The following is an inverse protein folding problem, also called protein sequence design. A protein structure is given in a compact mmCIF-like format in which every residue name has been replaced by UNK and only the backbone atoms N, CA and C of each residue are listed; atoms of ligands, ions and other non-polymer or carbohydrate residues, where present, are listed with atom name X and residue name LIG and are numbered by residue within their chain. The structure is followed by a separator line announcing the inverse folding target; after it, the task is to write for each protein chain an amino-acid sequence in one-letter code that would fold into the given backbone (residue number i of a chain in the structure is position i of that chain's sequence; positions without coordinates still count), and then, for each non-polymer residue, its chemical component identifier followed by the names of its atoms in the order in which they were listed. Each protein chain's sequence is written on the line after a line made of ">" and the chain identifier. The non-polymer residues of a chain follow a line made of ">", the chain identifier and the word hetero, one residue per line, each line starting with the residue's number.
data_IF_295790795528
#
_entry.id   IF_295790795528
#
_cell.length_a   1.000
_cell.length_b   1.000
_cell.length_c   1.000
_cell.angle_alpha   90.00
_cell.angle_beta   90.00
_cell.angle_gamma   90.00
#
_symmetry.space_group_name_H-M   'P 1'
#
loop_
_entity.id
_entity.type
_entity.pdbx_description
1 polymer ?
#
# COMPACT_ATOMS: atom_id res chain seq x y z
N UNK A 1 -1.55 17.36 -9.64
CA UNK A 1 -0.29 18.44 -9.70
C UNK A 1 -0.43 18.63 -8.14
N UNK A 2 -1.19 19.33 -7.36
CA UNK A 2 -0.83 19.86 -6.00
C UNK A 2 0.11 18.71 -5.18
N UNK A 3 -0.35 17.59 -5.33
CA UNK A 3 0.69 16.67 -4.48
C UNK A 3 2.35 16.81 -4.77
N UNK A 4 2.60 16.99 -6.39
CA UNK A 4 3.87 17.06 -7.00
C UNK A 4 4.35 18.89 -6.69
N UNK A 5 3.53 19.27 -6.26
CA UNK A 5 3.79 20.75 -6.21
C UNK A 5 4.59 20.75 -5.02
N UNK A 6 3.45 20.23 -4.15
CA UNK A 6 4.26 20.48 -2.49
C UNK A 6 5.29 19.35 -2.24
N UNK A 7 5.52 18.49 -3.14
CA UNK A 7 6.66 17.25 -2.86
C UNK A 7 7.89 18.60 -3.18
N UNK A 8 7.62 19.05 -4.77
CA UNK A 8 8.89 19.67 -5.74
C UNK A 8 9.24 20.82 -4.39
N UNK A 9 8.39 21.76 -3.86
CA UNK A 9 8.61 22.79 -2.69
C UNK A 9 9.44 22.27 -1.76
N UNK A 10 8.68 21.02 -0.81
CA UNK A 10 9.95 20.42 -0.15
C UNK A 10 10.86 20.42 -0.65
N UNK A 11 11.39 19.57 -1.50
CA UNK A 11 12.55 19.26 -2.07
C UNK A 11 13.72 20.37 -2.36
N UNK A 12 12.76 21.22 -2.48
CA UNK A 12 13.86 22.45 -3.17
C UNK A 12 14.25 23.02 -1.45
N UNK A 13 13.61 23.57 -0.88
CA UNK A 13 13.77 24.02 0.49
C UNK A 13 15.16 23.36 0.88
N UNK A 14 14.63 22.40 1.11
CA UNK A 14 14.80 20.78 1.89
C UNK A 14 16.63 21.18 1.85
N UNK A 15 16.83 21.06 0.02
CA UNK A 15 17.98 20.83 -0.01
C UNK A 15 19.12 21.85 -0.04
N UNK A 16 18.13 23.26 0.09
CA UNK A 16 19.39 24.22 0.84
C UNK A 16 19.94 24.22 2.11
N UNK A 17 19.02 23.07 3.18
CA UNK A 17 19.75 23.47 4.23
C UNK A 17 20.06 22.09 5.03
N UNK A 18 21.33 21.33 4.10
CA UNK A 18 21.51 19.62 4.56
C UNK A 18 22.27 19.80 5.31
N UNK A 19 22.69 19.10 6.60
CA UNK A 19 23.75 19.29 7.31
C UNK A 19 23.87 17.40 7.26
N UNK A 20 25.05 17.30 6.88
CA UNK A 20 25.55 15.74 6.44
C UNK A 20 25.61 15.20 7.88
N UNK A 21 26.06 15.80 8.99
CA UNK A 21 26.11 15.25 10.32
C UNK A 21 25.12 14.83 10.95
N UNK A 22 23.99 15.14 10.49
CA UNK A 22 22.91 14.48 10.59
C UNK A 22 22.92 12.59 10.19
N UNK A 23 23.46 12.53 9.15
CA UNK A 23 23.83 10.98 8.62
C UNK A 23 24.80 10.28 9.35
N UNK A 24 25.18 10.89 10.60
CA UNK A 24 26.44 10.06 11.63
C UNK A 24 25.66 9.84 12.67
N UNK A 25 25.40 8.85 13.25
CA UNK A 25 25.51 7.30 12.54
C UNK A 25 24.51 6.56 11.47
N UNK A 26 24.80 6.53 10.27
CA UNK A 26 23.82 6.49 9.28
C UNK A 26 22.83 5.01 9.58
N UNK A 27 23.07 3.73 10.61
CA UNK A 27 22.63 3.19 10.66
C UNK A 27 22.61 2.52 12.27
N UNK A 28 22.22 3.59 13.09
CA UNK A 28 22.35 3.41 14.48
C UNK A 28 21.74 1.84 15.02
N UNK A 29 20.53 1.56 14.58
CA UNK A 29 20.08 0.27 14.52
C UNK A 29 20.65 -1.38 13.75
N UNK A 30 21.63 -1.12 13.04
CA UNK A 30 22.11 -1.54 11.94
C UNK A 30 21.08 -2.46 11.08
N UNK A 31 21.61 -3.60 10.34
CA UNK A 31 20.81 -4.48 9.64
C UNK A 31 19.42 -5.03 10.07
N UNK A 32 19.71 -6.12 10.73
CA UNK A 32 18.71 -7.14 11.92
C UNK A 32 19.08 -6.84 13.31
N UNK A 33 18.80 -6.00 13.97
CA UNK A 33 18.55 -6.02 15.50
C UNK A 33 17.14 -5.72 15.53
N UNK A 34 17.47 -6.88 16.85
CA UNK A 34 15.99 -6.99 17.95
C UNK A 34 16.19 -6.55 19.47
N UNK A 35 15.12 -5.76 19.81
CA UNK A 35 15.40 -5.11 21.13
C UNK A 35 14.57 -6.43 22.04
N UNK A 36 15.18 -6.09 23.13
CA UNK A 36 14.24 -7.44 24.37
C UNK A 36 12.84 -7.81 24.23
N UNK A 37 12.04 -7.31 23.94
CA UNK A 37 10.83 -7.25 23.84
C UNK A 37 10.42 -7.70 22.93
N UNK A 38 11.10 -8.29 22.07
CA UNK A 38 11.11 -9.38 20.40
C UNK A 38 10.76 -8.52 19.65
N UNK A 39 10.67 -6.80 19.42
CA UNK A 39 10.43 -5.99 18.21
C UNK A 39 11.57 -5.88 17.50
N UNK A 40 11.30 -6.27 16.29
CA UNK A 40 12.56 -6.24 15.31
C UNK A 40 12.37 -4.30 14.58
N UNK A 41 13.88 -4.26 14.81
CA UNK A 41 14.03 -3.27 14.52
C UNK A 41 15.60 -3.19 13.66
N UNK A 42 16.11 -1.75 12.76
CA UNK A 42 16.92 -1.65 11.73
C UNK A 42 16.40 -1.56 10.21
N UNK A 43 17.00 -1.46 9.38
CA UNK A 43 16.38 -1.13 8.13
C UNK A 43 15.67 -2.24 7.46
N UNK A 44 15.89 -3.68 7.77
CA UNK A 44 14.45 -4.41 7.16
C UNK A 44 13.13 -4.26 8.00
N UNK A 45 13.22 -4.28 9.42
CA UNK A 45 12.06 -4.06 9.98
C UNK A 45 11.55 -2.50 9.47
N UNK A 46 12.16 -1.62 9.21
CA UNK A 46 12.31 -0.30 9.13
C UNK A 46 11.08 -0.10 7.63
N UNK A 47 11.89 -1.24 6.35
CA UNK A 47 11.61 -1.58 5.34
C UNK A 47 9.88 -2.29 4.92
N UNK A 48 10.10 -3.10 6.18
CA UNK A 48 8.30 -3.90 5.81
C UNK A 48 7.68 -2.65 6.88
N UNK A 49 7.94 -2.04 7.37
CA UNK A 49 7.02 -0.91 7.85
C UNK A 49 6.82 0.59 6.73
N UNK A 50 7.75 1.37 5.79
CA UNK A 50 7.21 2.06 5.32
C UNK A 50 7.17 1.19 3.62
N UNK A 51 6.87 0.09 3.55
CA UNK A 51 6.21 -0.96 2.61
C UNK A 51 5.18 -0.18 2.02
N UNK A 52 4.40 0.10 3.22
CA UNK A 52 3.11 1.06 2.90
C UNK A 52 2.56 1.96 2.47
N UNK A 53 4.23 2.65 2.47
CA UNK A 53 3.96 4.23 1.06
C UNK A 53 3.92 3.42 -0.13
N UNK A 54 4.07 2.42 -0.59
CA UNK A 54 4.46 1.77 -1.76
C UNK A 54 2.65 1.05 -2.07
N UNK A 55 1.33 1.79 -1.69
CA UNK A 55 0.31 1.09 -1.62
C UNK A 55 -0.27 2.13 -2.59
N UNK A 56 -1.47 1.13 -3.30
CA UNK A 56 -2.45 1.81 -4.71
C UNK A 56 -2.05 1.77 -5.87
N UNK A 57 -0.36 1.36 -6.21
CA UNK A 57 -0.35 1.37 -7.55
C UNK A 57 -1.23 0.01 -8.58
N UNK A 58 -1.57 -0.71 -7.72
CA UNK A 58 -2.78 -2.08 -8.16
C UNK A 58 -3.99 -1.50 -8.12
N UNK A 59 -3.65 -0.09 -7.85
CA UNK A 59 -5.54 0.75 -7.78
C UNK A 59 -5.71 1.30 -9.30
N UNK A 60 -4.28 1.53 -10.18
CA UNK A 60 -4.69 1.22 -12.27
C UNK A 60 -5.49 0.52 -12.68
N UNK A 61 -4.94 -0.95 -12.00
CA UNK A 61 -5.90 -2.10 -12.47
C UNK A 61 -7.03 -1.74 -12.54
N UNK A 62 -7.37 -1.08 -11.46
CA UNK A 62 -9.05 -0.79 -11.43
C UNK A 62 -9.72 -0.33 -12.64
N UNK A 63 -8.88 0.59 -13.61
CA UNK A 63 -9.37 1.55 -14.52
C UNK A 63 -9.15 0.51 -15.80
N UNK A 64 -9.04 -0.18 -15.78
CA UNK A 64 -8.38 -1.78 -16.78
C UNK A 64 -9.37 -1.66 -17.83
N UNK A 65 -11.48 -0.84 -17.29
CA UNK A 65 -11.59 -1.24 -18.41
C UNK A 65 -12.06 -0.04 -19.19
N UNK A 66 -11.84 1.21 -18.27
CA UNK A 66 -11.98 2.60 -18.94
C UNK A 66 -10.70 2.88 -19.93
N UNK A 67 -9.56 1.99 -19.91
CA UNK A 67 -7.95 2.67 -20.52
C UNK A 67 -8.31 1.94 -22.07
N UNK A 68 -7.52 3.20 -23.12
CA UNK A 68 -8.15 3.20 -24.42
C UNK A 68 -7.18 1.78 -24.87
N UNK A 69 -6.19 1.32 -24.26
CA UNK A 69 -5.16 0.08 -24.75
C UNK A 69 -4.55 -0.15 -23.35
N UNK A 70 -5.79 -1.18 -22.40
CA UNK A 70 -5.43 -1.99 -21.45
C UNK A 70 -4.06 -2.78 -21.69
N UNK A 71 -3.60 -3.49 -22.47
CA UNK A 71 -2.72 -3.85 -22.58
C UNK A 71 -1.66 -3.46 -23.13
N UNK A 72 -0.94 -1.97 -23.04
CA UNK A 72 -0.09 -1.36 -23.07
C UNK A 72 0.26 -0.52 -22.32
N UNK A 73 -1.16 -0.24 -21.60
CA UNK A 73 -1.36 1.28 -21.21
C UNK A 73 -1.24 0.94 -19.36
N UNK A 74 -1.71 0.49 -19.08
CA UNK A 74 -1.73 -0.32 -17.50
C UNK A 74 -0.09 -0.78 -17.00
N UNK A 75 0.55 -1.79 -18.27
CA UNK A 75 2.00 -2.44 -17.68
C UNK A 75 2.93 -0.67 -17.71
N UNK A 76 2.67 0.07 -18.83
CA UNK A 76 3.25 1.76 -18.57
C UNK A 76 3.21 2.03 -17.13
N UNK A 77 2.26 2.58 -17.06
CA UNK A 77 1.32 2.93 -15.95
C UNK A 77 1.80 2.49 -14.80
N UNK A 78 1.87 1.06 -14.24
CA UNK A 78 2.45 0.41 -12.94
C UNK A 78 3.90 0.83 -12.69
N UNK A 79 4.36 0.55 -13.76
CA UNK A 79 6.17 0.49 -13.84
C UNK A 79 6.36 2.25 -13.77
N UNK A 80 5.84 2.61 -14.30
CA UNK A 80 6.43 4.31 -14.43
C UNK A 80 5.78 4.95 -12.84
N UNK A 81 4.07 4.66 -12.67
CA UNK A 81 4.16 5.53 -11.59
C UNK A 81 4.92 4.83 -10.08
N UNK A 82 5.35 3.30 -10.15
CA UNK A 82 6.31 2.79 -9.04
C UNK A 82 7.47 3.32 -9.01
N UNK A 83 8.49 3.40 -10.03
CA UNK A 83 9.62 3.72 -10.26
C UNK A 83 9.75 5.31 -9.75
N UNK A 84 8.65 6.08 -10.54
CA UNK A 84 8.69 7.56 -10.19
C UNK A 84 8.76 7.89 -8.72
N UNK A 85 7.54 7.48 -7.85
CA UNK A 85 7.25 7.25 -6.37
C UNK A 85 8.75 6.87 -5.40
N UNK A 86 8.92 6.04 -5.78
CA UNK A 86 10.47 4.84 -5.63
C UNK A 86 11.79 6.13 -5.11
N UNK A 87 11.87 6.67 -6.61
CA UNK A 87 13.00 8.00 -6.73
C UNK A 87 12.41 8.78 -5.60
N UNK A 88 11.38 9.91 -5.48
CA UNK A 88 10.99 11.03 -4.88
C UNK A 88 11.09 9.74 -3.14
N UNK A 89 10.60 8.81 -3.11
CA UNK A 89 10.68 8.64 -1.38
C UNK A 89 12.34 8.36 -0.95
N UNK A 90 12.73 7.95 -1.90
CA UNK A 90 14.52 7.74 -1.87
C UNK A 90 14.96 9.36 -1.36
N UNK A 91 14.25 10.40 -2.24
CA UNK A 91 14.68 11.77 -2.48
C UNK A 91 14.40 12.83 -1.11
N UNK A 92 13.24 12.27 -0.63
CA UNK A 92 12.69 12.88 0.28
C UNK A 92 13.01 12.18 1.45
N UNK A 93 13.45 10.75 1.62
CA UNK A 93 14.11 10.38 2.76
C UNK A 93 15.28 11.10 3.51
N UNK A 94 16.52 11.24 2.24
CA UNK A 94 17.44 11.67 2.52
C UNK A 94 17.45 13.15 2.82
N UNK A 95 16.80 13.91 2.27
CA UNK A 95 16.48 15.41 2.98
C UNK A 95 15.88 15.36 4.15
N UNK A 96 14.68 14.59 4.47
CA UNK A 96 14.17 14.65 6.10
C UNK A 96 15.08 14.15 6.99
N UNK A 97 16.02 13.23 7.04
CA UNK A 97 16.72 12.80 7.70
C UNK A 97 18.46 13.66 7.92
N UNK A 98 18.59 14.53 6.47
CA UNK A 98 19.96 14.74 6.52
C UNK A 98 19.48 17.03 6.91
N UNK A 99 17.97 17.26 7.57
CA UNK A 99 17.58 18.25 8.06
C UNK A 99 17.48 18.27 9.53
N UNK A 100 16.83 17.28 9.83
CA UNK A 100 16.58 16.88 11.03
C UNK A 100 17.10 15.42 11.72
N UNK A 101 17.44 15.25 13.10
CA UNK A 101 18.27 14.41 13.23
C UNK A 101 16.91 13.19 13.47
N UNK A 102 17.03 11.88 12.94
CA UNK A 102 16.24 10.47 13.28
C UNK A 102 15.75 10.49 14.45
N UNK A 103 16.02 11.26 15.89
CA UNK A 103 15.81 10.94 16.68
C UNK A 103 14.80 11.87 17.32
N UNK A 104 14.34 12.99 16.37
CA UNK A 104 13.46 13.99 16.49
C UNK A 104 12.45 13.51 15.61
N UNK A 105 12.38 12.87 14.70
CA UNK A 105 11.34 12.53 13.41
C UNK A 105 10.17 11.70 13.89
N UNK A 106 10.11 11.70 15.13
CA UNK A 106 8.75 10.67 15.62
C UNK A 106 7.23 11.68 16.23
N UNK A 107 6.85 12.44 14.90
CA UNK A 107 6.01 13.25 14.85
C UNK A 107 5.16 12.72 13.83
N UNK A 108 3.64 13.34 14.14
CA UNK A 108 2.62 13.55 13.16
C UNK A 108 2.65 13.91 11.97
N UNK A 109 3.55 14.54 11.70
CA UNK A 109 4.04 15.51 10.25
C UNK A 109 5.18 15.75 10.28
N UNK A 110 5.87 15.08 9.62
CA UNK A 110 7.55 15.28 9.50
C UNK A 110 8.02 15.88 8.54
N UNK A 111 7.53 15.99 7.62
CA UNK A 111 7.80 16.86 6.50
C UNK A 111 7.73 18.15 6.92
N UNK A 112 6.16 19.07 7.26
CA UNK A 112 5.66 20.22 7.64
C UNK A 112 6.67 21.00 9.36
N UNK A 113 7.75 19.51 9.59
CA UNK A 113 7.86 19.52 11.21
C UNK A 113 9.29 20.09 10.46
N UNK A 114 9.94 19.42 9.26
CA UNK A 114 11.41 19.38 9.30
C UNK A 114 11.29 21.17 8.31
N UNK A 115 10.48 21.29 7.93
CA UNK A 115 9.99 22.97 6.63
C UNK A 115 9.95 23.62 8.50
N UNK A 116 9.52 23.92 9.54
CA UNK A 116 9.23 24.81 10.77
C UNK A 116 10.60 24.66 11.02
N UNK A 117 11.40 23.79 11.39
CA UNK A 117 12.92 23.51 12.30
C UNK A 117 14.08 24.08 11.65
N UNK A 118 13.70 24.42 10.14
CA UNK A 118 14.87 25.50 8.96
C UNK A 118 13.87 26.63 8.78
N UNK A 119 12.82 27.08 10.00
CA UNK A 119 12.70 28.35 9.83
C UNK A 119 11.71 28.93 8.43
N UNK A 120 11.19 27.52 7.79
CA UNK A 120 9.86 27.94 6.57
C UNK A 120 9.06 27.63 6.96
N UNK A 121 8.43 28.70 8.03
CA UNK A 121 6.59 28.23 8.48
C UNK A 121 5.92 28.04 7.55
N UNK A 122 5.86 29.24 6.65
CA UNK A 122 5.02 29.51 5.23
C UNK A 122 4.64 28.36 4.79
N UNK A 123 6.12 27.16 4.24
CA UNK A 123 6.32 26.38 3.60
C UNK A 123 5.38 25.28 4.32
N UNK A 124 5.87 25.14 5.41
CA UNK A 124 5.11 24.18 6.37
C UNK A 124 3.80 24.01 6.64
N UNK A 125 3.10 25.52 6.08
CA UNK A 125 1.67 25.15 6.16
C UNK A 125 1.14 25.11 4.74
N UNK A 126 1.45 25.40 3.87
CA UNK A 126 1.42 25.21 2.56
C UNK A 126 1.27 23.62 2.12
N UNK A 127 2.53 22.65 2.51
CA UNK A 127 3.25 21.63 2.58
C UNK A 127 1.88 20.49 2.98
N UNK A 128 1.69 20.97 4.58
CA UNK A 128 0.33 20.08 5.55
C UNK A 128 -0.71 20.60 4.67
N UNK A 129 -0.81 21.69 4.66
CA UNK A 129 -2.60 21.72 3.74
C UNK A 129 -2.85 20.75 1.85
N UNK A 130 -1.18 21.05 1.41
CA UNK A 130 -1.37 20.43 0.02
C UNK A 130 -1.63 18.40 0.18
N UNK A 131 -0.51 18.10 1.55
CA UNK A 131 -0.33 16.83 1.95
C UNK A 131 -1.61 16.05 2.18
N UNK A 132 -2.77 17.28 3.18
CA UNK A 132 -4.35 16.87 3.96
C UNK A 132 -5.62 16.21 2.11
N UNK A 133 -5.17 17.23 1.39
CA UNK A 133 -5.88 17.66 0.05
C UNK A 133 -5.40 16.34 -0.49
N UNK A 134 -4.03 15.78 -0.29
CA UNK A 134 -3.03 14.98 -1.03
C UNK A 134 -3.80 13.43 -0.49
N UNK A 135 -4.02 13.32 0.71
CA UNK A 135 -4.72 12.10 1.45
C UNK A 135 -5.69 11.79 0.85
N UNK A 136 -6.33 12.81 1.21
CA UNK A 136 -8.09 12.44 0.59
C UNK A 136 -8.47 11.85 -0.74
N UNK A 137 -7.59 12.08 -1.49
CA UNK A 137 -7.49 11.40 -2.46
C UNK A 137 -6.87 10.05 -3.07
N UNK A 138 -6.02 9.55 -2.05
CA UNK A 138 -5.89 8.05 -1.93
C UNK A 138 -6.97 7.48 -0.81
N UNK A 139 -7.30 7.89 0.26
CA UNK A 139 -8.66 7.67 0.74
C UNK A 139 -9.74 7.18 -0.17
N UNK A 140 -9.98 8.13 -1.09
CA UNK A 140 -11.06 8.07 -2.06
C UNK A 140 -10.54 7.02 -2.99
N UNK A 141 -9.53 7.00 -3.38
CA UNK A 141 -9.34 5.75 -4.61
C UNK A 141 -9.43 4.34 -3.80
N UNK A 142 -9.25 4.30 -2.39
CA UNK A 142 -8.99 2.99 -1.50
C UNK A 142 -10.30 2.30 -1.11
N UNK A 143 -10.95 3.54 -0.63
CA UNK A 143 -12.71 3.25 -0.47
C UNK A 143 -13.49 3.02 -1.73
N UNK A 144 -12.84 3.22 -3.06
CA UNK A 144 -13.50 2.78 -4.56
C UNK A 144 -13.30 1.56 -4.84
N UNK A 145 -11.96 1.13 -4.64
CA UNK A 145 -11.14 -0.38 -4.86
C UNK A 145 -11.68 -1.22 -3.65
N UNK A 146 -12.17 -0.88 -2.35
CA UNK A 146 -12.81 -2.09 -1.36
C UNK A 146 -14.14 -2.37 -2.02
N UNK A 147 -14.89 -1.04 -2.35
CA UNK A 147 -16.51 -1.19 -3.08
C UNK A 147 -16.66 -1.78 -3.81
N UNK A 148 -15.99 -1.57 -4.90
CA UNK A 148 -15.90 -3.06 -6.37
C UNK A 148 -15.16 -4.05 -5.84
N UNK A 149 -14.19 -4.45 -5.28
CA UNK A 149 -14.32 -5.92 -4.36
C UNK A 149 -15.06 -6.62 -4.12
N UNK A 150 -15.90 -5.65 -3.06
CA UNK A 150 -17.21 -6.38 -2.37
C UNK A 150 -18.48 -6.81 -3.23
N UNK A 151 -18.23 -5.39 -4.11
CA UNK A 151 -19.36 -5.61 -5.26
C UNK A 151 -19.19 -7.20 -6.68
N UNK A 152 -17.82 -7.06 -6.71
CA UNK A 152 -17.60 -8.41 -8.04
C UNK A 152 -17.82 -9.92 -7.25
N UNK A 153 -17.15 -10.00 -5.57
CA UNK A 153 -17.01 -11.09 -5.06
C UNK A 153 -18.82 -11.17 -4.48
N UNK A 154 -19.54 -10.90 -4.30
CA UNK A 154 -21.09 -10.31 -4.07
C UNK A 154 -21.48 -11.18 -5.43
N UNK A 155 -21.25 -10.39 -6.52
CA UNK A 155 -21.91 -10.79 -7.67
C UNK A 155 -21.54 -12.44 -8.13
N UNK A 156 -20.44 -12.59 -8.08
CA UNK A 156 -19.72 -14.17 -8.19
C UNK A 156 -20.29 -15.28 -7.17
N UNK A 157 -21.04 -14.65 -6.27
CA UNK A 157 -21.92 -15.48 -4.75
C UNK A 157 -20.88 -15.59 -4.21
N UNK A 158 -19.57 -15.27 -3.79
CA UNK A 158 -18.39 -15.53 -2.69
C UNK A 158 -18.99 -15.23 -1.38
N UNK A 159 -19.97 -13.83 -1.32
CA UNK A 159 -20.51 -12.82 -0.41
C UNK A 159 -21.60 -12.57 -0.31
N UNK A 160 -22.64 -12.11 0.94
CA UNK A 160 -23.63 -12.06 0.75
C UNK A 160 -24.33 -11.41 -0.17
N UNK A 161 -25.37 -11.39 -0.92
CA UNK A 161 -26.02 -10.61 -2.34
C UNK A 161 -26.55 -9.52 -2.32
N UNK A 162 -26.41 -8.47 -0.79
CA UNK A 162 -27.04 -7.49 -0.01
C UNK A 162 -25.69 -7.06 -0.03
N UNK A 163 -24.21 -7.09 -0.89
CA UNK A 163 -22.90 -6.74 -1.64
C UNK A 163 -23.54 -6.38 -3.12
N UNK A 164 -24.14 -6.91 -3.40
CA UNK A 164 -24.30 -6.06 -5.10
C UNK A 164 -25.87 -5.59 -5.00
N UNK A 165 -26.89 -5.20 -4.34
CA UNK A 165 -27.61 -4.07 -4.73
C UNK A 165 -27.48 -2.55 -4.84
N UNK A 166 -28.04 -2.21 -6.17
CA UNK A 166 -27.34 -0.86 -6.19
C UNK A 166 -28.76 0.22 -6.56
N UNK A 167 -28.72 1.22 -6.08
CA UNK A 167 -29.77 1.79 -6.25
C UNK A 167 -30.19 2.21 -6.98
N UNK A 168 -31.81 2.33 -7.59
CA UNK A 168 -32.49 2.62 -8.40
C UNK A 168 -32.03 4.03 -8.76
N UNK A 169 -32.25 5.01 -8.51
CA UNK A 169 -31.91 6.23 -9.40
C UNK A 169 -30.30 6.90 -9.11
N UNK A 170 -29.44 6.06 -9.02
CA UNK A 170 -28.24 6.42 -9.06
C UNK A 170 -27.04 5.77 -9.25
N UNK A 171 -27.52 4.37 -9.56
CA UNK A 171 -26.80 3.31 -10.23
C UNK A 171 -25.36 2.77 -9.60
N UNK A 172 -25.56 3.11 -8.20
CA UNK A 172 -24.73 2.86 -7.09
C UNK A 172 -24.19 2.27 -5.62
N UNK A 173 -23.81 1.42 -5.56
CA UNK A 173 -23.88 0.41 -4.53
C UNK A 173 -24.06 1.21 -3.36
N UNK A 174 -24.74 2.25 -3.10
CA UNK A 174 -25.11 3.05 -1.57
C UNK A 174 -24.82 2.31 -0.59
N UNK A 175 -25.60 1.37 0.00
CA UNK A 175 -25.50 0.28 0.77
C UNK A 175 -24.33 -0.07 1.33
N UNK A 176 -23.28 -0.36 0.84
CA UNK A 176 -21.72 -1.32 0.60
C UNK A 176 -20.58 0.11 0.91
N UNK A 177 -21.16 1.09 0.62
CA UNK A 177 -20.25 2.10 0.83
C UNK A 177 -20.50 2.94 1.86
N UNK A 178 -21.93 3.15 2.22
CA UNK A 178 -22.08 3.46 4.11
C UNK A 178 -21.96 2.37 4.94
N UNK A 179 -21.76 1.16 4.57
CA UNK A 179 -21.57 -0.09 5.69
C UNK A 179 -20.04 -0.07 5.81
N UNK A 180 -19.14 -0.07 4.13
CA UNK A 180 -17.85 0.17 4.33
C UNK A 180 -17.19 1.62 5.46
N UNK A 181 -17.74 2.44 4.77
CA UNK A 181 -17.63 3.82 5.11
C UNK A 181 -17.84 3.85 7.08
N UNK A 182 -18.61 3.59 7.08
CA UNK A 182 -18.51 3.36 8.67
C UNK A 182 -17.51 2.42 9.59
N UNK A 183 -17.53 1.17 9.09
CA UNK A 183 -16.60 0.36 9.35
C UNK A 183 -15.04 0.94 9.07
N UNK A 184 -14.79 1.39 8.33
CA UNK A 184 -13.41 2.23 8.14
C UNK A 184 -13.41 3.15 9.51
N UNK A 185 -14.70 3.95 9.13
CA UNK A 185 -14.69 5.17 10.11
C UNK A 185 -14.19 4.78 11.92
N UNK A 186 -15.12 3.80 12.52
CA UNK A 186 -14.82 2.95 13.58
C UNK A 186 -13.32 2.57 14.06
N UNK A 187 -12.96 1.73 12.73
CA UNK A 187 -11.44 1.42 12.50
C UNK A 187 -10.45 2.15 12.79
N UNK A 188 -10.48 3.35 11.66
CA UNK A 188 -9.61 4.48 11.90
C UNK A 188 -9.45 5.39 13.58
N UNK A 189 -10.94 5.10 13.89
CA UNK A 189 -11.33 5.69 15.57
C UNK A 189 -10.05 5.61 16.61
N UNK A 190 -10.06 4.39 16.63
CA UNK A 190 -9.76 3.09 17.65
C UNK A 190 -8.31 2.42 17.45
N UNK A 191 -8.17 2.05 16.32
CA UNK A 191 -6.76 1.57 16.22
C UNK A 191 -5.73 2.33 15.79
N UNK A 192 -4.69 2.38 16.28
CA UNK A 192 -3.51 3.01 16.18
C UNK A 192 -2.91 3.02 14.68
N UNK A 193 -2.30 3.62 14.00
CA UNK A 193 -1.92 3.83 12.74
C UNK A 193 -0.25 2.73 12.74
N UNK A 194 0.48 2.77 13.51
CA UNK A 194 1.17 1.58 13.42
C UNK A 194 0.46 0.06 13.17
N UNK A 195 -0.16 0.11 14.55
CA UNK A 195 -1.13 -1.48 13.87
C UNK A 195 -1.74 -1.47 12.55
N UNK A 196 -2.34 -0.66 12.31
CA UNK A 196 -3.00 -0.88 11.31
C UNK A 196 -1.76 -1.20 9.85
N UNK A 197 -1.39 0.02 10.05
CA UNK A 197 0.34 -0.16 9.18
C UNK A 197 0.87 -1.79 8.80
N UNK A 198 1.08 -2.64 9.86
CA UNK A 198 1.86 -3.55 10.18
C UNK A 198 0.70 -4.64 9.70
N UNK A 199 -0.54 -4.21 9.94
CA UNK A 199 -1.58 -5.35 9.73
C UNK A 199 -1.76 -5.26 8.48
N UNK A 200 -1.86 -4.14 7.23
CA UNK A 200 -1.86 -4.12 5.90
C UNK A 200 -0.79 -4.39 5.17
N UNK A 201 0.45 -4.39 5.59
CA UNK A 201 1.60 -4.55 5.06
C UNK A 201 1.46 -6.25 4.79
N UNK A 202 1.16 -6.67 5.91
CA UNK A 202 1.11 -8.42 6.11
C UNK A 202 0.12 -9.32 4.95
N UNK A 203 -1.22 -8.10 4.98
CA UNK A 203 -2.28 -8.96 3.66
C UNK A 203 -1.44 -8.30 2.44
N UNK A 204 -1.06 -7.22 2.20
CA UNK A 204 -0.54 -7.06 0.82
C UNK A 204 0.56 -7.98 0.12
N UNK A 205 2.04 -7.94 1.21
CA UNK A 205 2.90 -8.75 1.04
C UNK A 205 2.50 -9.95 0.50
N UNK A 206 1.77 -10.59 1.42
CA UNK A 206 1.10 -11.75 1.02
C UNK A 206 0.03 -12.13 -0.15
N UNK A 207 -0.51 -11.33 -0.46
CA UNK A 207 -1.23 -11.13 -2.04
C UNK A 207 0.03 -10.97 -2.90
N UNK A 208 0.64 -9.95 -3.00
CA UNK A 208 1.92 -10.21 -3.73
C UNK A 208 2.74 -11.47 -3.72
N UNK A 209 2.93 -12.39 -3.04
CA UNK A 209 3.77 -13.64 -3.05
C UNK A 209 2.52 -14.18 -4.21
N UNK A 210 0.72 -14.22 -3.80
CA UNK A 210 0.02 -14.94 -4.41
C UNK A 210 0.06 -14.85 -5.81
N UNK A 211 -0.08 -13.55 -6.44
CA UNK A 211 0.06 -12.97 -7.67
C UNK A 211 1.71 -13.42 -8.07
N UNK A 212 3.04 -13.47 -7.51
CA UNK A 212 4.34 -13.51 -8.04
C UNK A 212 3.79 -15.49 -8.55
N UNK A 213 3.39 -16.17 -7.40
CA UNK A 213 3.37 -17.54 -7.49
C UNK A 213 2.47 -17.83 -8.69
N UNK A 214 1.26 -17.21 -8.73
CA UNK A 214 -0.29 -16.93 -10.53
C UNK A 214 0.79 -16.49 -11.39
N UNK A 215 1.50 -16.05 -11.78
CA UNK A 215 2.11 -15.88 -13.11
C UNK A 215 3.29 -16.67 -13.12
N UNK A 216 3.81 -17.66 -12.20
CA UNK A 216 5.11 -18.51 -12.66
C UNK A 216 3.68 -19.97 -13.09
N UNK A 217 2.92 -20.07 -12.55
CA UNK A 217 1.58 -21.30 -12.19
C UNK A 217 1.11 -21.11 -13.97
N UNK A 218 0.66 -19.84 -14.11
CA UNK A 218 -0.17 -19.40 -15.38
C UNK A 218 0.54 -19.87 -16.51
N UNK A 219 1.83 -19.11 -16.41
CA UNK A 219 3.38 -19.92 -17.32
C UNK A 219 3.33 -21.66 -18.04
N UNK A 220 3.22 -21.85 -16.81
CA UNK A 220 3.35 -23.56 -16.65
C UNK A 220 1.93 -24.28 -17.27
N UNK A 221 0.76 -23.85 -17.12
CA UNK A 221 -0.49 -24.48 -17.26
C UNK A 221 -0.91 -24.02 -18.49
N UNK A 222 -0.75 -22.53 -18.87
CA UNK A 222 -1.63 -22.37 -20.09
C UNK A 222 -0.44 -20.95 -20.77
N UNK A 223 0.34 -22.01 -21.63
CA UNK A 223 1.67 -21.52 -22.09
C UNK A 223 1.09 -20.89 -23.99
N UNK A 224 0.02 -20.95 -24.26
CA UNK A 224 0.20 -20.16 -25.16
C UNK A 224 -0.94 -19.56 -25.14
N UNK A 225 -1.35 -18.56 -23.88
CA UNK A 225 -2.13 -17.59 -23.79
C UNK A 225 -1.62 -16.42 -24.64
N UNK A 226 -2.47 -15.56 -25.37
CA UNK A 226 -1.52 -14.15 -25.95
C UNK A 226 -1.36 -13.25 -24.56
N UNK A 227 -0.35 -12.83 -24.38
CA UNK A 227 0.41 -12.51 -23.36
C UNK A 227 0.88 -10.78 -23.98
N UNK A 228 -0.17 -10.02 -24.22
CA UNK A 228 0.54 -8.27 -24.39
C UNK A 228 1.79 -8.26 -23.30
N UNK A 229 1.89 -8.10 -22.36
CA UNK A 229 3.10 -7.46 -21.62
C UNK A 229 3.53 -8.98 -21.01
N UNK A 230 4.92 -9.32 -21.70
CA UNK A 230 5.91 -10.61 -20.86
C UNK A 230 6.84 -9.61 -20.14
N UNK A 231 7.08 -10.19 -18.89
CA UNK A 231 8.37 -9.95 -18.53
C UNK A 231 9.44 -11.05 -19.29
N UNK A 232 10.71 -10.33 -19.49
CA UNK A 232 11.67 -11.05 -20.14
C UNK A 232 12.20 -11.97 -19.24
N UNK A 233 12.15 -11.49 -17.49
CA UNK A 233 12.94 -12.12 -16.75
C UNK A 233 12.18 -13.39 -15.96
N UNK A 234 10.82 -14.35 -16.81
CA UNK A 234 11.15 -15.02 -16.03
C UNK A 234 10.94 -16.71 -15.94
N UNK A 235 11.27 -17.66 -14.88
CA UNK A 235 10.88 -17.11 -13.34
C UNK A 235 11.75 -16.38 -12.73
N UNK A 236 12.83 -15.66 -12.78
CA UNK A 236 13.30 -15.07 -11.97
C UNK A 236 13.21 -13.81 -11.23
N UNK A 237 12.43 -12.83 -12.05
CA UNK A 237 11.50 -11.59 -10.92
C UNK A 237 10.62 -11.91 -10.15
N UNK A 238 9.52 -13.13 -10.37
CA UNK A 238 8.69 -13.46 -9.87
C UNK A 238 9.06 -14.24 -8.50
N UNK A 239 10.03 -15.31 -8.43
CA UNK A 239 11.14 -15.82 -7.73
C UNK A 239 11.82 -14.97 -6.49
N UNK A 240 12.49 -13.84 -7.23
CA UNK A 240 13.02 -12.44 -6.84
C UNK A 240 11.77 -11.81 -5.63
N UNK A 241 10.38 -11.53 -6.37
CA UNK A 241 9.63 -10.91 -5.70
C UNK A 241 8.99 -12.07 -4.56
N UNK A 242 8.89 -13.35 -4.36
CA UNK A 242 8.81 -14.22 -3.52
C UNK A 242 9.32 -14.23 -2.16
N UNK A 243 10.63 -13.70 -2.23
CA UNK A 243 11.43 -14.15 -1.65
C UNK A 243 11.66 -12.64 -0.85
N UNK A 244 11.45 -11.32 -1.64
CA UNK A 244 11.72 -10.12 -0.86
C UNK A 244 10.49 -9.61 0.26
N UNK A 245 8.74 -10.13 -0.49
CA UNK A 245 7.69 -10.42 -0.02
C UNK A 245 7.94 -11.08 1.47
N UNK A 246 8.24 -12.28 1.15
CA UNK A 246 8.60 -13.15 2.77
C UNK A 246 9.71 -12.84 3.52
N UNK A 247 11.34 -12.18 3.13
CA UNK A 247 11.85 -11.78 3.95
C UNK A 247 10.89 -10.12 4.38
N UNK A 248 10.50 -9.37 4.08
CA UNK A 248 10.09 -8.60 4.91
C UNK A 248 8.45 -8.67 5.82
N UNK A 249 7.59 -9.76 5.25
CA UNK A 249 6.90 -10.12 6.18
C UNK A 249 7.64 -10.83 7.65
N UNK A 250 8.85 -11.79 7.46
CA UNK A 250 9.50 -12.29 9.11
C UNK A 250 9.67 -10.73 9.91
N UNK A 251 9.94 -10.03 9.50
CA UNK A 251 10.16 -8.22 9.84
C UNK A 251 9.32 -7.92 10.87
N UNK A 252 7.77 -8.46 10.71
CA UNK A 252 6.68 -8.03 11.25
C UNK A 252 6.54 -8.42 12.75
N UNK A 253 5.66 -8.13 13.57
CA UNK A 253 5.88 -8.55 14.83
C UNK A 253 4.72 -9.73 14.47
N UNK A 254 4.58 -10.65 15.68
CA UNK A 254 4.60 -12.18 16.12
C UNK A 254 2.75 -11.67 16.23
N UNK A 255 2.75 -10.95 16.26
CA UNK A 255 0.91 -10.33 16.87
C UNK A 255 0.09 -10.04 15.84
N UNK A 256 1.11 -9.27 14.73
CA UNK A 256 0.39 -9.37 13.29
C UNK A 256 0.24 -10.46 12.53
N UNK A 257 1.22 -11.86 12.46
CA UNK A 257 1.26 -13.00 12.15
C UNK A 257 -0.22 -13.69 12.57
N UNK A 258 -0.86 -13.61 13.94
CA UNK A 258 -1.91 -13.82 14.45
C UNK A 258 -2.98 -13.34 14.10
N UNK A 259 -2.63 -12.45 13.88
CA UNK A 259 -3.91 -11.39 13.34
C UNK A 259 -4.41 -11.91 11.86
N UNK A 260 -3.14 -11.96 11.02
CA UNK A 260 -3.12 -12.19 9.67
C UNK A 260 -3.90 -14.03 9.70
N UNK A 261 -3.52 -14.59 10.34
CA UNK A 261 -3.85 -16.33 10.83
C UNK A 261 -5.47 -16.10 10.98
N UNK A 262 -5.61 -15.20 12.06
CA UNK A 262 -6.98 -15.26 12.24
C UNK A 262 -7.83 -15.22 11.28
N UNK A 263 -7.65 -14.15 9.92
CA UNK A 263 -8.29 -13.42 8.99
C UNK A 263 -8.19 -14.50 8.09
N UNK A 264 -7.58 -15.05 7.98
CA UNK A 264 -7.20 -15.77 6.37
C UNK A 264 -8.28 -17.66 7.44
N UNK A 265 -8.37 -17.45 8.37
CA UNK A 265 -9.08 -19.33 9.22
C UNK A 265 -10.11 -18.57 9.06
N UNK A 266 -10.94 -17.23 9.00
CA UNK A 266 -12.25 -16.71 8.98
C UNK A 266 -12.55 -16.48 7.43
N UNK A 267 -12.00 -16.18 6.95
CA UNK A 267 -11.94 -16.31 5.36
C UNK A 267 -12.23 -18.16 4.72
N UNK A 268 -11.53 -19.08 5.01
CA UNK A 268 -12.10 -20.39 5.02
C UNK A 268 -12.63 -20.38 5.54
N UNK A 269 -13.03 -20.50 6.80
CA UNK A 269 -14.68 -20.82 7.17
C UNK A 269 -15.99 -20.24 6.70
N UNK A 270 -16.00 -19.16 5.88
CA UNK A 270 -17.16 -18.29 5.22
C UNK A 270 -16.94 -19.09 3.78
N UNK A 271 -15.73 -19.44 3.14
CA UNK A 271 -15.61 -20.24 2.06
C UNK A 271 -16.12 -21.24 1.98
N UNK A 272 -16.10 -22.39 2.91
CA UNK A 272 -16.66 -23.65 3.12
C UNK A 272 -17.94 -23.65 3.48
N UNK A 273 -18.35 -22.69 4.38
CA UNK A 273 -19.86 -22.84 5.29
C UNK A 273 -21.06 -22.39 4.23
N UNK A 274 -20.42 -20.59 3.38
CA UNK A 274 -21.28 -19.83 2.34
C UNK A 274 -20.66 -20.65 1.15
N UNK A 275 -19.58 -19.95 0.70
CA UNK A 275 -19.40 -19.30 -0.65
C UNK A 275 -19.07 -21.01 -1.34
N UNK A 276 -19.02 -21.62 -1.12
CA UNK A 276 -19.23 -22.97 -2.17
C UNK A 276 -20.21 -23.54 -2.04
N UNK A 277 -21.70 -23.30 -1.66
CA UNK A 277 -22.70 -23.69 -1.95
C UNK A 277 -23.25 -22.56 -2.93
N UNK A 278 -22.90 -21.33 -2.80
CA UNK A 278 -23.42 -20.08 -3.70
C UNK A 278 -22.82 -19.41 -4.69
N UNK A 279 -21.42 -20.15 -5.11
CA UNK A 279 -20.65 -20.03 -6.22
C UNK A 279 -21.17 -19.97 -7.40
N UNK A 280 -21.66 -18.97 -8.06
CA UNK A 280 -22.07 -18.56 -9.25
C UNK A 280 -20.95 -18.81 -10.73
N UNK A 281 -19.45 -19.31 -10.41
CA UNK A 281 -18.20 -19.31 -11.02
C UNK A 281 -18.20 -20.66 -12.52
N UNK A 282 -19.35 -21.17 -12.58
CA UNK A 282 -19.54 -22.12 -13.44
C UNK A 282 -21.19 -22.82 -13.69
N UNK A 283 -21.98 -21.18 -13.27
CA UNK A 283 -23.14 -21.21 -14.14
C UNK A 283 -23.62 -20.09 -15.20
#
# INVERSE_FOLDING_TARGET
>A
VIKLSTIAIFIVLASMHLNSNNWHPFMPFGWFSTLENGKNIGVLAGASLVFFAYFGFDAVSTAAEEAKNPQRDLPIGLIASLSFCTIIYIIVSALLTGIVPYNELNVSSPVAFALTKIGYTWASTLVATGVLAGLITVLLVLLYGLTRILFAMSRDGLISPIFSQVNPDRQTPTKIILMCGAVVSIVAGFIPLGELAETVNIGTLASFIMVCVGVIVLRKRQPHLKRPFKNPWNPLIPTLGIFSCGALMTFLPAVTWMRFGVWILIGVVIYFVYSMHHSKLNK
#
